data_IF_988290633096
#
_entry.id   IF_988290633096
#
_cell.length_a   1.000
_cell.length_b   1.000
_cell.length_c   1.000
_cell.angle_alpha   90.00
_cell.angle_beta   90.00
_cell.angle_gamma   90.00
#
_symmetry.space_group_name_H-M   'P 1'
#
loop_
_entity.id
_entity.type
_entity.pdbx_description
1 polymer ?
#
# COMPACT_ATOMS: atom_id res chain seq x y z
N UNK A 1 -7.03 -31.07 53.86
CA UNK A 1 -7.54 -30.20 52.87
C UNK A 1 -6.06 -29.47 52.46
N UNK A 2 -5.88 -29.62 51.46
CA UNK A 2 -5.25 -28.36 50.68
C UNK A 2 -5.15 -28.80 48.86
N UNK A 3 -5.90 -28.21 48.25
CA UNK A 3 -5.85 -28.10 46.65
C UNK A 3 -4.78 -27.01 46.16
N UNK A 4 -4.07 -27.97 45.33
CA UNK A 4 -3.66 -27.49 43.57
C UNK A 4 -2.68 -26.73 43.16
N UNK A 5 -1.72 -25.97 43.10
CA UNK A 5 -1.55 -27.17 41.26
C UNK A 5 0.18 -26.66 40.78
N UNK A 6 0.71 -28.11 40.75
CA UNK A 6 2.12 -27.90 40.23
C UNK A 6 1.75 -27.78 39.01
N UNK A 7 2.52 -26.19 38.53
CA UNK A 7 2.09 -25.67 37.22
C UNK A 7 3.58 -25.97 36.38
N UNK A 8 3.57 -27.63 36.03
CA UNK A 8 4.71 -27.57 34.69
C UNK A 8 3.33 -28.80 33.42
N UNK A 9 2.90 -28.02 32.40
CA UNK A 9 3.04 -29.10 31.77
C UNK A 9 3.87 -28.52 30.08
N UNK A 10 5.08 -29.29 30.04
CA UNK A 10 5.82 -29.10 28.74
C UNK A 10 4.75 -29.53 27.11
N UNK A 11 5.47 -28.68 26.54
CA UNK A 11 5.29 -29.78 25.19
C UNK A 11 3.89 -29.93 24.48
N UNK A 12 3.95 -28.81 23.50
CA UNK A 12 3.06 -28.79 22.04
C UNK A 12 4.12 -29.00 20.96
N UNK A 13 4.88 -29.88 20.35
CA UNK A 13 5.63 -29.53 19.37
C UNK A 13 4.66 -29.90 18.43
N UNK A 14 5.03 -28.58 17.43
CA UNK A 14 4.08 -28.32 15.97
C UNK A 14 5.56 -27.86 14.93
N UNK A 15 6.48 -29.03 14.73
CA UNK A 15 7.07 -28.46 13.52
C UNK A 15 6.34 -29.64 12.56
N UNK A 16 6.14 -28.84 11.20
CA UNK A 16 6.28 -29.02 9.67
C UNK A 16 4.17 -29.73 9.60
N UNK A 17 3.84 -28.99 8.50
CA UNK A 17 4.35 -28.24 7.46
C UNK A 17 3.12 -27.82 6.49
N UNK A 18 3.76 -26.77 5.33
CA UNK A 18 2.68 -26.11 4.44
C UNK A 18 1.79 -24.96 5.12
N UNK A 19 2.31 -23.64 3.96
CA UNK A 19 2.69 -22.57 4.18
C UNK A 19 1.75 -21.88 4.98
N UNK A 20 2.52 -20.80 6.02
CA UNK A 20 1.21 -20.06 6.43
C UNK A 20 1.54 -19.62 7.60
N UNK A 21 2.34 -18.41 8.09
CA UNK A 21 2.87 -17.68 9.51
C UNK A 21 1.64 -17.25 9.45
N UNK A 22 0.18 -18.21 10.63
CA UNK A 22 -0.95 -17.62 11.31
C UNK A 22 0.07 -17.24 12.87
N UNK A 23 0.18 -15.78 12.56
CA UNK A 23 0.51 -15.03 13.67
C UNK A 23 -0.38 -14.81 14.67
N UNK A 24 0.03 -15.64 15.56
CA UNK A 24 -0.98 -15.77 16.73
C UNK A 24 -0.92 -14.51 17.23
N UNK A 25 -1.98 -13.72 16.95
CA UNK A 25 -3.03 -12.73 17.74
C UNK A 25 -3.54 -12.87 19.06
N UNK A 26 -3.07 -12.87 19.91
CA UNK A 26 -3.48 -12.88 21.04
C UNK A 26 -5.39 -12.16 21.09
N UNK A 27 -6.18 -12.87 20.67
CA UNK A 27 -7.78 -12.54 20.74
C UNK A 27 -7.58 -12.36 22.10
N UNK A 28 -7.59 -10.78 23.04
CA UNK A 28 -8.03 -10.35 24.22
C UNK A 28 -8.79 -8.86 24.08
N UNK A 29 -9.33 -8.84 23.24
CA UNK A 29 -10.91 -7.29 23.57
C UNK A 29 -11.58 -7.16 22.01
N UNK A 30 -12.16 -8.23 22.24
CA UNK A 30 -13.55 -8.04 21.17
C UNK A 30 -14.10 -6.23 21.83
N UNK A 31 -14.40 -5.57 20.74
CA UNK A 31 -14.99 -4.02 20.57
C UNK A 31 -13.45 -3.11 20.68
N UNK A 32 -12.55 -3.20 20.17
CA UNK A 32 -11.48 -2.04 19.61
C UNK A 32 -11.60 -1.88 18.34
N UNK A 33 -11.62 -0.88 17.94
CA UNK A 33 -11.51 -0.52 16.07
C UNK A 33 -10.02 -0.70 16.10
N UNK A 34 -9.67 -1.06 15.03
CA UNK A 34 -8.58 -1.55 14.14
C UNK A 34 -7.91 -0.36 13.79
N UNK A 35 -6.46 -0.96 14.51
CA UNK A 35 -5.32 0.42 14.63
C UNK A 35 -4.25 -0.10 13.54
N UNK A 36 -3.66 0.71 12.87
CA UNK A 36 -2.72 0.53 11.93
C UNK A 36 -1.30 1.37 11.98
N UNK A 37 -0.10 1.15 11.81
CA UNK A 37 1.03 1.81 12.10
C UNK A 37 1.06 2.92 11.07
N UNK A 38 0.59 2.73 10.02
CA UNK A 38 0.92 4.03 8.90
C UNK A 38 0.29 3.27 7.44
N UNK A 39 0.15 3.82 6.58
CA UNK A 39 -0.37 3.91 5.40
C UNK A 39 -0.26 2.22 4.81
N UNK A 40 0.98 1.60 4.91
CA UNK A 40 1.15 -0.04 4.68
C UNK A 40 -0.12 -1.00 5.09
N UNK A 41 0.71 -0.76 6.38
CA UNK A 41 -0.21 -1.86 7.37
C UNK A 41 -1.93 -1.38 7.17
N UNK A 42 -2.01 -0.06 6.65
CA UNK A 42 -3.66 -0.01 6.55
C UNK A 42 -3.80 -0.88 5.23
N UNK A 43 -3.05 -0.38 4.00
CA UNK A 43 -3.46 -1.19 3.22
C UNK A 43 -3.63 -2.63 3.12
N UNK A 44 -2.53 -3.63 3.49
CA UNK A 44 -2.34 -5.05 4.37
C UNK A 44 -3.42 -5.39 5.22
N UNK A 45 -3.65 -4.68 6.01
CA UNK A 45 -4.82 -5.49 6.69
C UNK A 45 -5.83 -4.80 6.77
N UNK A 46 -6.48 -3.48 6.55
CA UNK A 46 -7.72 -2.76 6.21
C UNK A 46 -8.72 -3.99 4.80
N UNK A 47 -8.04 -4.48 3.81
CA UNK A 47 -8.66 -5.31 3.12
C UNK A 47 -9.60 -4.90 2.46
N UNK A 48 -9.35 -2.92 1.88
CA UNK A 48 -10.21 -2.25 1.03
C UNK A 48 -9.85 -1.75 0.18
N UNK A 49 -8.22 -1.78 -0.07
CA UNK A 49 -6.69 -1.27 -1.05
C UNK A 49 -6.70 -2.32 -1.30
N UNK A 50 -5.50 -2.24 -2.62
CA UNK A 50 -4.74 -3.20 -3.14
C UNK A 50 -3.46 -2.07 -3.95
N UNK A 51 -2.65 -2.65 -3.88
CA UNK A 51 -1.40 -1.66 -4.54
C UNK A 51 -1.98 -1.56 -6.17
N UNK A 52 -1.53 -0.36 -6.92
CA UNK A 52 -1.78 -0.84 -8.39
C UNK A 52 -0.60 -1.92 -8.93
N UNK A 53 -0.79 -2.45 -9.93
CA UNK A 53 -1.00 -3.39 -10.62
C UNK A 53 -0.21 -4.82 -9.64
N UNK A 54 -0.69 -4.66 -8.56
CA UNK A 54 -0.84 -6.16 -8.03
C UNK A 54 -2.28 -7.04 -8.41
N UNK A 55 -1.90 -8.06 -9.00
CA UNK A 55 -2.89 -9.12 -9.39
C UNK A 55 -4.13 -9.51 -7.76
N UNK A 56 -4.99 -10.35 -8.06
CA UNK A 56 -6.03 -10.82 -7.41
C UNK A 56 -5.77 -11.55 -5.93
N UNK A 57 -4.45 -12.42 -6.02
CA UNK A 57 -4.13 -13.85 -5.35
C UNK A 57 -2.83 -12.92 -4.68
N UNK A 58 -2.52 -11.81 -4.11
CA UNK A 58 -2.01 -11.47 -2.92
C UNK A 58 -2.32 -10.50 -2.67
N UNK A 59 -1.68 -10.44 -0.90
CA UNK A 59 -1.70 -9.34 -0.12
C UNK A 59 -0.81 -8.41 0.78
N UNK A 60 0.26 -8.89 -0.21
CA UNK A 60 1.95 -8.10 0.14
C UNK A 60 2.83 -7.67 -1.44
N UNK A 61 2.28 -6.99 -1.41
CA UNK A 61 3.58 -6.80 -2.76
C UNK A 61 3.07 -4.94 -3.32
N UNK A 62 4.80 -4.90 -3.08
CA UNK A 62 5.11 -2.90 -3.26
C UNK A 62 4.48 -3.01 -4.69
N UNK A 63 4.27 -1.46 -4.99
CA UNK A 63 3.95 -0.73 -5.90
C UNK A 63 5.32 -0.28 -7.12
N UNK A 64 5.95 -1.74 -7.75
CA UNK A 64 7.10 -1.34 -8.54
C UNK A 64 7.00 -1.21 -9.75
N UNK A 65 7.75 -0.50 -10.44
CA UNK A 65 7.85 0.28 -11.59
C UNK A 65 7.50 -0.63 -12.47
N UNK A 66 7.69 -1.89 -12.71
CA UNK A 66 7.21 -3.20 -13.85
C UNK A 66 5.89 -3.11 -13.48
N UNK A 67 5.51 -3.53 -12.01
CA UNK A 67 3.35 -3.40 -11.72
C UNK A 67 2.85 -1.92 -12.31
N UNK A 68 3.27 -1.18 -11.75
CA UNK A 68 2.67 0.04 -12.75
C UNK A 68 2.67 0.30 -14.26
N UNK A 69 3.70 0.18 -14.62
CA UNK A 69 3.79 -0.26 -16.11
C UNK A 69 3.12 -1.77 -16.60
N UNK A 70 3.20 -2.20 -16.26
CA UNK A 70 1.84 -3.78 -16.45
C UNK A 70 0.34 -3.02 -16.61
N UNK A 71 -0.01 -2.45 -15.41
CA UNK A 71 -1.20 -2.24 -15.22
C UNK A 71 -1.79 -0.91 -16.09
N UNK A 72 -0.64 0.01 -16.98
CA UNK A 72 -0.72 1.09 -17.81
C UNK A 72 -1.13 0.23 -18.94
N UNK A 73 -0.19 -0.96 -19.31
CA UNK A 73 -0.27 -1.34 -20.56
C UNK A 73 -1.41 -2.31 -20.73
N UNK A 74 -2.16 -2.89 -19.41
CA UNK A 74 -3.17 -3.83 -19.53
C UNK A 74 -4.04 -3.44 -20.02
N UNK A 75 -5.54 -4.68 -20.40
CA UNK A 75 -6.59 -4.29 -21.70
C UNK A 75 -7.79 -3.28 -21.24
N UNK A 76 -7.66 -2.91 -19.80
CA UNK A 76 -8.84 -2.51 -19.05
C UNK A 76 -8.72 -0.98 -19.18
N UNK A 77 -9.23 -0.72 -20.51
CA UNK A 77 -9.01 1.09 -20.73
C UNK A 77 -9.81 1.91 -19.45
N UNK A 78 -10.78 1.62 -19.31
CA UNK A 78 -11.64 2.85 -18.12
C UNK A 78 -10.96 2.61 -16.93
N UNK A 79 -10.45 2.01 -16.02
CA UNK A 79 -9.54 1.83 -14.90
C UNK A 79 -8.28 2.35 -15.50
N UNK A 80 -7.90 2.51 -16.03
CA UNK A 80 -6.67 3.36 -17.13
C UNK A 80 -6.88 4.58 -17.20
N UNK A 81 -7.63 5.06 -17.90
CA UNK A 81 -8.42 5.99 -18.10
C UNK A 81 -8.79 6.73 -16.85
N UNK A 82 -9.68 6.25 -16.07
CA UNK A 82 -9.60 7.19 -14.40
C UNK A 82 -8.38 7.28 -13.57
N UNK A 83 -7.71 6.37 -13.68
CA UNK A 83 -6.24 6.35 -13.03
C UNK A 83 -5.21 7.52 -13.44
N UNK A 84 -5.43 8.03 -14.93
CA UNK A 84 -4.56 8.78 -15.68
C UNK A 84 -5.66 10.25 -15.09
N UNK A 85 -6.62 10.15 -15.56
CA UNK A 85 -7.32 11.60 -14.57
C UNK A 85 -7.12 11.98 -13.27
N UNK A 86 -6.76 10.52 -12.51
CA UNK A 86 -6.63 11.25 -10.92
C UNK A 86 -5.08 11.40 -10.65
N UNK A 87 -4.54 10.77 -11.56
CA UNK A 87 -2.83 11.12 -11.58
C UNK A 87 -2.45 12.58 -11.91
N UNK A 88 -3.07 13.29 -12.89
CA UNK A 88 -2.97 14.44 -13.33
C UNK A 88 -3.20 15.24 -12.59
N UNK A 89 -4.28 14.90 -12.01
CA UNK A 89 -4.74 16.39 -10.73
C UNK A 89 -4.30 16.23 -9.66
N UNK A 90 -3.66 14.73 -9.43
CA UNK A 90 -2.55 14.91 -7.86
C UNK A 90 -0.72 15.69 -7.95
N UNK A 91 -1.06 15.07 -9.60
CA UNK A 91 0.91 15.15 -9.90
C UNK A 91 1.69 16.63 -9.40
N UNK A 92 0.77 17.73 -9.41
CA UNK A 92 2.03 18.83 -9.21
C UNK A 92 2.09 18.69 -7.67
N UNK A 93 1.18 18.32 -6.71
CA UNK A 93 1.60 18.05 -5.44
C UNK A 93 1.99 16.65 -4.79
N UNK A 94 2.65 15.77 -5.91
CA UNK A 94 3.59 15.16 -5.74
C UNK A 94 5.26 15.36 -6.33
N UNK A 95 5.89 15.47 -4.90
CA UNK A 95 6.81 15.56 -4.91
C UNK A 95 7.89 14.35 -4.22
N UNK A 96 8.95 14.09 -5.40
CA UNK A 96 10.04 13.22 -4.93
C UNK A 96 11.16 14.00 -3.50
N UNK A 97 11.60 12.72 -2.83
CA UNK A 97 12.73 13.01 -2.09
C UNK A 97 13.92 13.77 -2.90
N UNK A 98 14.36 14.71 -2.10
CA UNK A 98 16.24 15.01 -2.88
C UNK A 98 16.78 13.74 -3.70
N UNK A 99 17.18 12.39 -2.70
CA UNK A 99 17.65 11.76 -3.26
C UNK A 99 17.41 10.53 -4.72
N UNK A 100 15.56 11.35 -5.06
CA UNK A 100 15.34 10.82 -6.08
C UNK A 100 14.96 11.67 -7.42
N UNK A 101 15.51 12.78 -6.94
CA UNK A 101 15.82 14.16 -7.58
C UNK A 101 15.85 13.94 -9.71
N UNK A 102 16.87 12.99 -9.57
CA UNK A 102 17.44 12.59 -10.82
C UNK A 102 16.15 11.84 -11.92
N UNK A 103 14.80 11.76 -10.84
CA UNK A 103 13.93 11.43 -11.83
C UNK A 103 12.45 12.32 -11.83
N UNK A 104 12.49 12.35 -13.37
CA UNK A 104 12.05 13.88 -13.83
C UNK A 104 10.36 13.13 -13.29
N UNK A 105 9.52 14.53 -13.36
CA UNK A 105 8.43 14.46 -13.40
C UNK A 105 7.25 14.30 -14.80
N UNK A 106 6.75 13.41 -14.55
CA UNK A 106 6.06 13.01 -15.79
C UNK A 106 5.31 14.14 -16.12
N UNK A 107 5.03 14.85 -17.42
CA UNK A 107 3.95 15.81 -18.16
C UNK A 107 2.16 15.37 -18.14
N UNK A 108 1.50 16.01 -18.07
CA UNK A 108 0.38 15.35 -18.45
C UNK A 108 0.09 14.49 -19.57
N UNK A 109 1.40 14.78 -20.64
CA UNK A 109 0.98 14.59 -22.44
C UNK A 109 1.45 12.98 -21.86
N UNK A 110 2.90 13.04 -21.32
CA UNK A 110 3.27 11.50 -21.11
C UNK A 110 2.57 10.83 -20.18
N UNK A 111 1.79 11.73 -19.41
CA UNK A 111 0.72 10.53 -18.55
C UNK A 111 -0.17 10.10 -19.61
N UNK A 112 -0.90 10.73 -20.46
CA UNK A 112 -1.84 10.43 -21.12
C UNK A 112 -1.54 9.52 -22.37
N UNK A 113 0.03 9.57 -23.06
CA UNK A 113 0.48 8.96 -23.62
C UNK A 113 0.86 7.31 -23.16
N UNK A 114 0.84 7.41 -21.81
CA UNK A 114 1.39 5.87 -21.52
C UNK A 114 0.59 5.07 -21.63
N UNK A 115 0.99 3.99 -21.81
CA UNK A 115 0.29 2.09 -21.96
C UNK A 115 -0.12 2.33 -23.18
N UNK A 116 0.58 3.24 -24.07
CA UNK A 116 0.63 2.90 -25.91
C UNK A 116 1.86 1.71 -25.99
N UNK A 117 1.45 0.93 -26.82
CA UNK A 117 2.75 0.40 -27.46
C UNK A 117 3.77 1.07 -28.09
N UNK A 118 3.33 2.15 -28.15
CA UNK A 118 4.69 3.04 -29.02
C UNK A 118 5.21 3.65 -28.46
N UNK A 119 4.58 4.18 -27.20
CA UNK A 119 5.05 5.19 -26.48
C UNK A 119 5.63 4.03 -24.87
N UNK A 120 6.33 3.02 -24.92
CA UNK A 120 7.41 2.83 -24.11
C UNK A 120 8.02 3.43 -22.90
N UNK A 121 8.55 4.54 -23.48
CA UNK A 121 9.51 5.50 -22.51
C UNK A 121 8.74 6.58 -21.83
N UNK A 122 7.56 6.93 -22.32
CA UNK A 122 6.60 7.80 -21.45
C UNK A 122 6.18 6.71 -20.34
N UNK A 123 5.46 5.48 -20.77
CA UNK A 123 4.51 4.37 -20.05
C UNK A 123 5.93 4.46 -18.72
N UNK A 124 7.64 4.22 -19.19
CA UNK A 124 8.37 4.45 -18.19
C UNK A 124 8.31 5.28 -16.99
N UNK A 125 8.57 6.60 -17.83
CA UNK A 125 8.73 7.34 -17.12
C UNK A 125 7.38 7.51 -15.82
N UNK A 126 6.31 7.39 -16.30
CA UNK A 126 5.31 7.42 -15.65
C UNK A 126 5.24 6.35 -14.26
N UNK A 127 5.82 5.22 -15.15
CA UNK A 127 5.97 4.08 -13.78
C UNK A 127 6.64 4.34 -12.69
N UNK A 128 8.27 4.63 -13.38
CA UNK A 128 9.71 5.01 -12.78
C UNK A 128 8.98 6.10 -11.37
N UNK A 129 8.21 7.33 -11.91
CA UNK A 129 8.05 8.44 -10.99
C UNK A 129 6.75 7.68 -9.64
N UNK A 130 5.67 7.31 -10.39
CA UNK A 130 4.63 6.66 -9.11
C UNK A 130 5.14 6.04 -8.46
N UNK A 131 6.21 4.73 -8.72
CA UNK A 131 6.56 3.48 -8.20
C UNK A 131 7.20 4.31 -6.71
N UNK A 132 8.22 5.57 -7.26
CA UNK A 132 8.96 6.10 -6.22
C UNK A 132 8.04 6.64 -5.07
N UNK A 133 7.47 7.46 -5.53
CA UNK A 133 6.65 8.11 -5.08
C UNK A 133 5.52 7.10 -3.97
N UNK A 134 4.84 6.28 -4.02
CA UNK A 134 4.64 5.09 -3.83
C UNK A 134 5.47 4.68 -2.72
N UNK A 135 6.68 4.17 -2.87
CA UNK A 135 7.88 3.86 -1.76
C UNK A 135 7.59 4.87 -0.81
N UNK A 136 8.08 5.89 -1.30
CA UNK A 136 8.12 7.02 -0.20
C UNK A 136 7.50 7.51 0.75
N UNK A 137 6.00 7.09 0.18
CA UNK A 137 4.68 8.07 1.21
C UNK A 137 4.24 6.23 1.97
N UNK A 138 4.28 5.55 1.79
CA UNK A 138 3.46 4.19 2.11
C UNK A 138 3.90 3.63 3.78
N UNK A 139 5.12 4.49 4.19
CA UNK A 139 5.57 4.66 5.94
C UNK A 139 5.08 5.76 6.18
N UNK A 140 4.19 6.50 5.65
CA UNK A 140 3.76 7.65 6.51
C UNK A 140 2.18 7.26 7.31
N UNK A 141 2.85 8.48 8.04
CA UNK A 141 1.77 7.89 9.41
C UNK A 141 1.40 9.53 9.73
N UNK A 142 -0.16 9.21 10.77
CA UNK A 142 0.22 10.59 11.12
C UNK A 142 1.04 11.51 12.12
N UNK A 143 0.78 12.34 12.54
CA UNK A 143 1.71 12.94 14.02
C UNK A 143 0.87 12.44 14.98
N UNK A 144 1.57 11.44 16.08
CA UNK A 144 1.46 10.98 17.44
C UNK A 144 1.53 11.91 18.11
N UNK A 145 0.58 12.71 18.53
CA UNK A 145 0.71 12.76 20.65
C UNK A 145 1.15 11.92 21.22
N UNK A 146 1.82 12.27 22.20
CA UNK A 146 1.93 10.69 23.16
C UNK A 146 2.60 9.71 23.13
N UNK A 147 3.55 9.51 21.82
CA UNK A 147 4.28 8.33 21.28
C UNK A 147 3.66 7.37 20.96
N UNK A 148 2.05 7.79 20.80
CA UNK A 148 1.16 6.66 19.63
C UNK A 148 1.78 6.37 18.47
N UNK A 149 1.93 4.90 18.55
CA UNK A 149 2.51 4.04 17.42
C UNK A 149 1.27 3.39 16.68
N UNK A 150 0.11 3.58 16.77
CA UNK A 150 -1.09 2.90 15.85
C UNK A 150 -2.27 3.73 15.49
N UNK A 151 -2.97 4.14 14.63
CA UNK A 151 -3.54 4.81 14.53
C UNK A 151 -5.22 4.19 14.06
N UNK A 152 -6.03 4.82 14.09
CA UNK A 152 -7.52 4.83 13.92
C UNK A 152 -7.58 4.76 12.53
N UNK A 153 -8.38 4.41 11.40
CA UNK A 153 -8.53 4.40 9.79
C UNK A 153 -8.98 6.15 9.89
N UNK A 154 -9.58 6.48 10.47
CA UNK A 154 -10.02 8.00 10.51
C UNK A 154 -8.96 8.95 10.85
N UNK A 155 -8.07 8.49 11.21
CA UNK A 155 -6.59 9.24 12.08
C UNK A 155 -5.55 8.93 10.38
N UNK A 156 -5.80 7.73 9.80
CA UNK A 156 -4.92 7.77 8.60
C UNK A 156 -5.01 7.98 7.45
N UNK A 157 -6.49 8.67 7.45
CA UNK A 157 -7.37 9.05 6.17
C UNK A 157 -7.05 10.67 6.53
N UNK A 158 -7.11 11.15 7.79
CA UNK A 158 -6.99 12.63 7.68
C UNK A 158 -5.51 12.88 7.23
N UNK A 159 -4.59 12.21 7.13
CA UNK A 159 -3.50 12.63 7.10
C UNK A 159 -3.19 13.31 5.28
N UNK A 160 -2.72 14.45 5.22
CA UNK A 160 -2.77 15.16 4.10
C UNK A 160 -2.32 14.24 2.74
N UNK A 161 -1.22 13.60 2.95
CA UNK A 161 -0.75 12.45 1.98
C UNK A 161 -1.39 10.99 1.31
N UNK A 162 -2.67 11.21 2.50
CA UNK A 162 -3.30 10.00 2.24
C UNK A 162 -4.38 10.06 0.61
N UNK A 163 -5.12 11.34 0.89
CA UNK A 163 -5.80 10.77 -0.55
C UNK A 163 -4.88 11.05 -2.01
N UNK A 164 -3.75 11.62 -1.81
CA UNK A 164 -2.66 11.51 -3.04
C UNK A 164 -2.49 10.26 -3.05
N UNK A 165 -2.06 9.58 -1.71
CA UNK A 165 -1.84 7.99 -1.69
C UNK A 165 -2.65 7.31 -2.47
N UNK A 166 -3.92 7.49 -1.50
CA UNK A 166 -4.99 6.00 -2.39
C UNK A 166 -5.20 6.59 -3.75
N UNK A 167 -4.71 7.79 -4.01
CA UNK A 167 -5.30 7.75 -5.90
C UNK A 167 -4.12 7.49 -6.57
N UNK A 168 -2.57 7.48 -6.32
CA UNK A 168 -1.89 7.23 -6.74
C UNK A 168 -1.05 5.88 -6.80
N UNK A 169 -1.66 5.15 -5.79
CA UNK A 169 -0.88 3.63 -5.57
C UNK A 169 -1.85 2.62 -5.37
N UNK A 170 -2.79 2.87 -4.93
CA UNK A 170 -4.26 1.96 -4.07
C UNK A 170 -4.93 1.74 -5.82
N UNK A 171 -5.57 0.42 -5.81
CA UNK A 171 -7.34 0.41 -6.10
C UNK A 171 -7.78 -0.36 -5.21
N UNK A 172 -9.48 -0.15 -5.44
CA UNK A 172 -10.36 -0.69 -4.46
C UNK A 172 -10.59 -2.28 -4.31
N UNK A 173 -10.52 -2.85 -3.32
CA UNK A 173 -10.76 -4.52 -3.76
C UNK A 173 -12.31 -4.56 -3.95
N UNK A 174 -12.72 -4.74 -5.16
CA UNK A 174 -13.82 -5.23 -5.16
C UNK A 174 -14.30 -6.73 -5.63
#
# INVERSE_FOLDING_TARGET
MSTQAIGAAAAGTAILGGGGTLAAYAAGAFEGEVKYADFDDYVKRGGRYKYIGQGDDVTDNDPTEGKIREFLKGSDTSNKATYKGNLKSQLTKMNLNPEDSQTPRPSEQEIDDSGNTEKDTETGKVAKFVSKWCIQNKNKKPTSDNGKTKFAEKEIKAHENWSKFEVACLKAVT
#
